data_IF_400583709554
#
_entry.id   IF_400583709554
#
_cell.length_a   1.000
_cell.length_b   1.000
_cell.length_c   1.000
_cell.angle_alpha   90.00
_cell.angle_beta   90.00
_cell.angle_gamma   90.00
#
_symmetry.space_group_name_H-M   'P 1'
#
loop_
_entity.id
_entity.type
_entity.pdbx_description
1 polymer ?
#
# COMPACT_ATOMS: atom_id res chain seq x y z
N UNK A 1 -7.97 0.71 -10.09
CA UNK A 1 -6.73 0.91 -9.30
C UNK A 1 -6.78 0.96 -8.03
N UNK A 2 -8.09 1.62 -7.62
CA UNK A 2 -7.96 1.66 -6.38
C UNK A 2 -8.08 -0.01 -5.44
N UNK A 3 -8.98 -1.48 -6.12
CA UNK A 3 -8.46 -2.52 -6.15
C UNK A 3 -7.27 -3.27 -5.95
N UNK A 4 -6.35 -2.49 -7.02
CA UNK A 4 -5.42 -3.10 -7.06
C UNK A 4 -4.32 -2.39 -6.13
N UNK A 5 -4.03 -1.51 -6.02
CA UNK A 5 -3.83 -0.69 -4.67
C UNK A 5 -4.45 -1.77 -3.47
N UNK A 6 -5.27 -1.79 -2.80
CA UNK A 6 -6.00 -2.76 -1.62
C UNK A 6 -4.87 -3.99 -1.79
N UNK A 7 -4.57 -4.74 -2.76
CA UNK A 7 -4.81 -6.35 -3.28
C UNK A 7 -3.01 -6.31 -2.91
N UNK A 8 -2.16 -4.86 -3.45
CA UNK A 8 -0.84 -4.71 -2.77
C UNK A 8 -0.89 -4.71 -1.45
N UNK A 9 -1.40 -3.76 -0.86
CA UNK A 9 -1.12 -4.20 0.47
C UNK A 9 -1.50 -4.85 1.42
N UNK A 10 -2.54 -6.03 0.50
CA UNK A 10 -2.83 -7.39 1.22
C UNK A 10 -1.76 -8.20 1.28
N UNK A 11 -0.55 -8.17 0.53
CA UNK A 11 0.97 -9.01 0.33
C UNK A 11 1.78 -8.94 1.40
N UNK A 12 1.01 -7.44 2.33
CA UNK A 12 2.05 -6.97 3.18
C UNK A 12 1.74 -8.15 4.83
N UNK A 13 0.32 -8.39 4.85
CA UNK A 13 -0.37 -8.49 5.39
C UNK A 13 0.54 -9.70 6.66
N UNK A 14 0.97 -9.61 7.79
CA UNK A 14 1.66 -10.52 8.44
C UNK A 14 3.39 -10.14 8.44
N UNK A 15 3.63 -8.63 8.17
CA UNK A 15 4.63 -8.52 7.97
C UNK A 15 5.03 -7.69 9.30
N UNK A 16 5.81 -7.79 10.34
CA UNK A 16 5.81 -7.30 11.77
C UNK A 16 7.03 -7.24 12.41
N UNK A 17 7.17 -6.29 13.62
CA UNK A 17 8.46 -6.54 13.76
C UNK A 17 9.18 -7.99 14.51
N UNK A 18 7.93 -8.05 15.10
CA UNK A 18 8.45 -9.62 15.66
C UNK A 18 9.08 -10.64 14.39
N UNK A 19 8.78 -10.72 13.12
CA UNK A 19 9.64 -11.21 12.20
C UNK A 19 10.18 -10.71 11.31
N UNK A 20 10.56 -9.39 11.22
CA UNK A 20 11.63 -8.24 10.65
C UNK A 20 11.41 -8.08 9.77
N UNK A 21 10.33 -8.40 8.99
CA UNK A 21 9.91 -8.15 8.03
C UNK A 21 9.15 -6.71 7.56
N UNK A 22 8.67 -5.85 8.78
CA UNK A 22 8.51 -4.44 9.02
C UNK A 22 9.80 -3.51 7.96
N UNK A 23 10.68 -3.87 8.44
CA UNK A 23 11.84 -3.26 7.87
C UNK A 23 11.92 -2.94 6.28
N UNK A 24 11.37 -3.98 5.67
CA UNK A 24 11.46 -3.82 4.08
C UNK A 24 10.35 -3.02 3.39
N UNK A 25 9.39 -2.55 4.94
CA UNK A 25 8.47 -1.43 4.08
C UNK A 25 8.94 -0.08 4.64
N UNK A 26 9.88 -0.11 5.70
CA UNK A 26 10.40 1.45 6.21
C UNK A 26 11.53 1.79 5.13
N UNK A 27 12.25 0.69 4.74
CA UNK A 27 13.45 0.60 3.21
C UNK A 27 12.39 1.44 2.16
N UNK A 28 11.32 0.79 1.74
CA UNK A 28 10.63 1.37 0.61
C UNK A 28 10.62 3.18 1.02
N UNK A 29 10.02 3.00 2.08
CA UNK A 29 9.51 5.17 2.58
C UNK A 29 10.99 5.66 2.46
N UNK A 30 12.28 4.95 3.25
CA UNK A 30 13.46 5.95 2.70
C UNK A 30 13.92 5.95 1.84
N UNK A 31 13.26 5.17 0.38
CA UNK A 31 14.02 5.58 -1.27
C UNK A 31 13.36 6.41 -1.73
N UNK A 32 11.95 6.91 -1.19
CA UNK A 32 11.36 7.72 -1.88
C UNK A 32 12.18 9.19 -1.94
N UNK A 33 12.17 9.90 -3.07
CA UNK A 33 12.66 10.98 -3.36
C UNK A 33 11.81 12.26 -4.03
N UNK A 34 11.97 13.44 -3.05
CA UNK A 34 12.62 13.80 -1.92
C UNK A 34 12.20 13.10 -0.97
N UNK A 35 12.92 12.92 0.00
CA UNK A 35 12.20 12.12 1.24
C UNK A 35 11.50 12.98 1.82
N UNK A 36 10.32 12.74 2.51
CA UNK A 36 9.40 13.43 2.99
C UNK A 36 9.96 13.30 4.81
N UNK A 37 9.67 15.11 5.06
CA UNK A 37 10.33 15.88 5.87
C UNK A 37 11.97 15.64 5.86
N UNK A 38 12.47 15.21 5.07
CA UNK A 38 13.96 15.09 5.00
C UNK A 38 14.40 14.16 6.10
N UNK A 39 13.15 13.20 6.90
CA UNK A 39 13.58 11.91 7.91
C UNK A 39 13.42 10.71 7.46
N UNK A 40 14.68 10.19 7.28
CA UNK A 40 14.87 8.78 7.50
C UNK A 40 14.92 8.18 8.81
N UNK A 41 13.60 7.34 8.45
CA UNK A 41 12.92 6.41 9.31
C UNK A 41 13.52 5.29 9.98
N UNK A 42 14.15 5.03 11.40
CA UNK A 42 14.51 4.30 11.51
C UNK A 42 13.55 3.05 12.27
N UNK A 43 13.98 1.31 12.11
CA UNK A 43 13.28 0.49 12.04
C UNK A 43 12.35 0.40 13.49
N UNK A 44 12.65 1.05 14.78
CA UNK A 44 12.15 1.19 16.09
C UNK A 44 11.17 2.55 16.28
N UNK A 45 10.94 3.50 14.88
CA UNK A 45 10.11 4.56 15.01
C UNK A 45 8.38 3.91 14.76
N UNK A 46 7.34 4.62 14.81
CA UNK A 46 5.96 4.18 14.50
C UNK A 46 6.01 4.13 12.91
N UNK A 47 5.43 3.54 12.45
CA UNK A 47 5.33 3.23 10.79
C UNK A 47 4.07 3.13 10.14
N UNK A 48 3.05 3.50 11.16
CA UNK A 48 1.76 3.72 10.31
C UNK A 48 2.30 4.35 8.77
N UNK A 49 2.08 5.63 8.90
CA UNK A 49 1.94 6.33 7.71
C UNK A 49 2.85 5.99 6.93
N UNK A 50 4.64 5.60 7.10
CA UNK A 50 5.67 5.54 6.73
C UNK A 50 4.96 3.66 5.39
N UNK A 51 3.92 3.00 5.89
CA UNK A 51 3.56 2.19 5.44
C UNK A 51 2.65 2.71 4.32
N UNK A 52 1.62 3.70 4.33
CA UNK A 52 0.52 4.52 3.27
C UNK A 52 1.52 4.67 2.26
N UNK A 53 2.71 5.66 2.96
CA UNK A 53 3.69 5.88 1.56
C UNK A 53 4.11 5.06 0.70
N UNK A 54 5.19 3.95 1.52
CA UNK A 54 5.39 2.94 1.02
C UNK A 54 4.79 2.07 -0.08
N UNK A 55 3.74 1.85 0.07
CA UNK A 55 2.82 1.64 -0.92
C UNK A 55 2.56 2.86 -2.32
N UNK A 56 2.47 3.89 -1.84
CA UNK A 56 2.60 4.78 -3.00
C UNK A 56 3.77 4.41 -3.72
N UNK A 57 4.96 4.51 -3.12
CA UNK A 57 5.95 4.72 -3.93
C UNK A 57 6.40 3.37 -4.41
N UNK A 58 5.89 1.93 -3.85
CA UNK A 58 5.78 0.67 -4.71
C UNK A 58 4.97 0.60 -5.87
N UNK A 59 3.60 1.33 -5.82
CA UNK A 59 3.02 1.76 -7.06
C UNK A 59 3.20 2.65 -8.10
N UNK A 60 4.17 3.46 -7.59
CA UNK A 60 4.21 5.14 -8.71
C UNK A 60 2.86 5.46 -8.56
N UNK A 61 2.40 5.90 -7.35
CA UNK A 61 1.24 6.64 -7.14
C UNK A 61 1.47 7.71 -6.01
N UNK A 62 2.63 8.37 -5.50
CA UNK A 62 3.38 9.06 -4.75
C UNK A 62 2.48 10.52 -5.09
N UNK A 63 1.91 10.61 -6.46
CA UNK A 63 1.23 12.08 -6.50
C UNK A 63 -0.21 11.89 -6.21
N UNK A 64 -0.35 10.63 -5.81
CA UNK A 64 -1.88 10.45 -5.23
C UNK A 64 -2.17 10.05 -3.68
N UNK A 65 -1.69 9.21 -3.33
CA UNK A 65 -1.02 8.88 -2.04
C UNK A 65 0.30 9.61 -1.32
N UNK A 66 0.18 10.73 -0.70
CA UNK A 66 0.87 11.80 -0.35
C UNK A 66 1.88 11.12 0.87
N UNK A 67 3.01 11.14 0.38
CA UNK A 67 3.91 10.27 1.01
C UNK A 67 4.60 11.46 2.81
N UNK A 68 4.29 10.16 3.96
CA UNK A 68 4.42 11.25 4.80
C UNK A 68 4.90 10.80 6.03
N UNK A 69 5.95 10.36 7.03
CA UNK A 69 5.57 9.80 8.16
C UNK A 69 5.12 10.15 9.35
N UNK A 70 4.10 11.23 9.31
CA UNK A 70 3.61 11.31 10.22
C UNK A 70 1.72 11.90 9.83
N UNK A 71 1.40 11.18 10.55
CA UNK A 71 -0.30 10.97 10.89
C UNK A 71 -0.90 12.57 10.05
N UNK A 72 -0.63 13.29 10.77
CA UNK A 72 -0.66 15.20 10.63
C UNK A 72 -0.47 15.93 9.81
N UNK A 73 0.92 15.89 9.39
CA UNK A 73 1.18 16.15 8.00
C UNK A 73 0.98 15.49 6.65
N UNK A 74 0.68 14.62 6.98
CA UNK A 74 -0.44 13.53 5.85
C UNK A 74 -1.40 14.12 5.43
N UNK A 75 -2.31 14.66 6.41
CA UNK A 75 -3.63 15.07 6.43
C UNK A 75 -3.55 16.26 5.75
N UNK A 76 -2.39 17.40 6.60
CA UNK A 76 -1.69 18.64 5.62
C UNK A 76 -2.15 18.51 3.87
N UNK A 77 -1.15 17.43 3.77
CA UNK A 77 -1.09 17.39 2.26
C UNK A 77 -2.49 16.83 1.50
N UNK A 78 -3.34 16.35 2.20
CA UNK A 78 -5.05 15.90 1.98
C UNK A 78 -5.65 17.43 2.10
N UNK A 79 -5.76 18.04 2.08
CA UNK A 79 -6.16 19.01 3.26
C UNK A 79 -5.74 19.89 1.72
N UNK A 80 -4.75 19.99 1.53
CA UNK A 80 -3.69 21.21 0.54
C UNK A 80 -4.72 20.64 -0.39
N UNK A 81 -4.41 19.84 -1.24
CA UNK A 81 -4.68 19.26 -2.45
C UNK A 81 -6.46 19.24 -2.80
N UNK A 82 -7.32 19.55 -1.69
CA UNK A 82 -8.46 19.55 -1.47
C UNK A 82 -9.27 17.77 -1.63
N UNK A 83 -8.35 17.02 -0.97
CA UNK A 83 -8.49 15.56 -0.89
C UNK A 83 -8.95 14.90 0.52
N UNK A 84 -9.27 16.11 1.82
CA UNK A 84 -9.33 15.69 2.32
C UNK A 84 -11.09 15.60 2.72
N UNK A 85 -11.61 14.63 3.54
CA UNK A 85 -13.16 14.69 4.18
C UNK A 85 -13.37 14.43 5.77
N UNK A 86 -13.51 15.60 5.82
CA UNK A 86 -13.52 15.50 7.55
C UNK A 86 -14.80 14.88 8.01
N UNK A 87 -15.71 14.70 7.60
CA UNK A 87 -16.86 14.11 8.22
C UNK A 87 -17.03 12.74 8.76
N UNK A 88 -16.85 12.28 9.78
CA UNK A 88 -16.89 11.08 10.46
C UNK A 88 -17.96 10.37 9.50
N UNK A 89 -19.46 10.56 9.51
CA UNK A 89 -20.47 10.11 8.64
C UNK A 89 -20.28 9.72 7.30
N UNK A 90 -19.05 10.12 6.73
CA UNK A 90 -18.48 9.90 5.33
C UNK A 90 -18.54 8.42 5.21
N UNK A 91 -19.28 8.03 3.97
CA UNK A 91 -19.13 6.26 3.88
C UNK A 91 -17.36 6.16 2.52
N UNK A 92 -16.58 5.89 3.38
CA UNK A 92 -15.59 5.76 2.27
C UNK A 92 -15.48 4.91 1.71
N UNK A 93 -14.76 4.53 0.52
CA UNK A 93 -14.75 3.99 -0.48
C UNK A 93 -13.20 2.55 -0.25
N UNK A 94 -13.13 1.92 -0.88
CA UNK A 94 -11.78 1.14 -0.89
C UNK A 94 -10.90 1.88 -1.50
N UNK A 95 -9.81 2.09 -0.45
CA UNK A 95 -8.57 2.60 -1.49
C UNK A 95 -8.29 4.01 -0.52
N UNK A 96 -9.49 4.73 0.33
CA UNK A 96 -9.51 5.77 1.11
C UNK A 96 -8.55 5.59 2.04
N UNK A 97 -8.22 6.75 2.63
CA UNK A 97 -7.19 6.60 4.43
C UNK A 97 -7.92 6.82 4.95
N UNK A 98 -8.37 6.07 6.04
CA UNK A 98 -8.90 6.43 7.72
C UNK A 98 -7.50 6.66 8.44
N UNK A 99 -7.66 8.12 8.90
CA UNK A 99 -6.94 8.46 10.13
C UNK A 99 -7.82 8.86 11.37
N UNK A 100 -6.94 8.07 12.61
CA UNK A 100 -7.46 7.47 13.73
C UNK A 100 -6.63 8.64 14.60
N UNK A 101 -7.84 9.17 15.85
CA UNK A 101 -7.39 9.86 17.12
C UNK A 101 -8.08 8.98 18.18
N UNK A 102 -7.09 8.68 18.73
CA UNK A 102 -7.51 7.85 19.99
C UNK A 102 -7.64 8.08 21.07
N UNK A 103 -7.51 9.64 21.45
CA UNK A 103 -7.83 10.75 22.56
C UNK A 103 -9.35 10.94 22.33
N UNK A 104 -9.82 10.60 21.27
CA UNK A 104 -11.36 11.04 20.97
C UNK A 104 -12.05 9.82 21.17
N UNK A 105 -13.06 9.35 21.75
CA UNK A 105 -13.55 7.95 22.25
C UNK A 105 -14.97 8.67 21.75
N UNK A 106 -15.17 9.70 21.46
CA UNK A 106 -16.96 10.06 21.01
C UNK A 106 -17.27 9.53 19.92
N UNK A 107 -18.25 9.61 19.18
CA UNK A 107 -19.01 9.29 18.31
C UNK A 107 -19.49 10.91 17.63
N UNK A 108 -19.40 11.09 16.13
CA UNK A 108 -19.50 12.08 15.41
C UNK A 108 -18.23 12.95 15.38
N UNK A 109 -17.89 14.32 15.22
CA UNK A 109 -16.86 14.77 14.37
C UNK A 109 -16.02 14.91 15.71
N UNK A 110 -14.70 14.23 14.82
CA UNK A 110 -13.30 14.39 15.64
C UNK A 110 -12.18 15.30 14.66
N UNK A 111 -12.13 16.41 15.96
CA UNK A 111 -10.84 17.42 15.03
C UNK A 111 -9.37 17.52 15.77
N UNK A 112 -8.71 16.41 16.57
CA UNK A 112 -8.17 16.28 17.64
C UNK A 112 -7.09 15.87 15.88
N UNK A 113 -5.80 15.90 17.13
CA UNK A 113 -4.83 14.93 15.98
C UNK A 113 -4.72 13.59 15.77
N UNK A 114 -4.14 13.22 14.80
CA UNK A 114 -4.08 12.13 14.24
C UNK A 114 -3.03 11.05 14.83
N UNK A 115 -3.16 10.30 15.31
CA UNK A 115 -2.34 9.01 16.11
C UNK A 115 -1.83 8.11 15.16
N UNK A 116 -2.35 7.24 13.76
CA UNK A 116 -2.60 6.36 13.09
C UNK A 116 -3.00 7.00 11.96
N UNK A 117 -3.02 5.96 10.60
CA UNK A 117 -3.48 5.41 9.19
C UNK A 117 -3.40 3.99 8.86
N UNK A 118 -4.70 4.20 8.50
CA UNK A 118 -4.60 3.02 7.40
C UNK A 118 -5.10 3.14 5.97
N UNK A 119 -5.45 1.81 5.31
CA UNK A 119 -6.18 2.17 3.94
C UNK A 119 -7.47 1.10 4.37
N UNK A 120 -8.68 1.89 3.92
CA UNK A 120 -10.41 0.93 3.69
C UNK A 120 -9.93 -0.30 2.66
N UNK A 121 -9.88 -1.10 3.34
CA UNK A 121 -9.92 -2.43 2.40
C UNK A 121 -10.88 -3.03 1.89
N UNK A 122 -12.38 -2.72 2.55
CA UNK A 122 -14.13 -3.39 2.42
C UNK A 122 -14.64 -2.16 2.95
N UNK A 123 -15.87 -2.46 2.29
CA UNK A 123 -16.79 -1.46 3.35
C UNK A 123 -18.40 -2.34 2.37
N UNK A 124 -18.94 -2.44 3.97
CA UNK A 124 -20.34 -3.32 3.68
C UNK A 124 -21.22 -2.68 4.76
N UNK A 125 -22.08 -2.52 4.39
CA UNK A 125 -23.59 -1.62 4.81
C UNK A 125 -22.42 -0.55 5.99
N UNK A 126 -23.20 -0.68 7.26
CA UNK A 126 -22.54 0.81 7.95
C UNK A 126 -21.12 0.20 8.77
N UNK A 127 -20.69 -1.02 8.42
CA UNK A 127 -19.19 -0.84 8.53
C UNK A 127 -17.89 -1.34 7.39
N UNK A 128 -16.75 -0.86 8.12
CA UNK A 128 -15.64 -1.05 7.12
C UNK A 128 -14.35 -1.58 7.69
N UNK A 129 -13.95 -2.32 6.69
CA UNK A 129 -12.21 -2.39 7.07
C UNK A 129 -11.07 -2.01 6.57
N UNK A 130 -10.14 -1.81 7.54
CA UNK A 130 -8.72 -0.92 7.15
C UNK A 130 -7.80 -1.54 7.17
N UNK A 131 -7.27 -1.29 6.34
CA UNK A 131 -5.64 -2.03 6.36
C UNK A 131 -4.71 -1.29 7.22
N UNK A 132 -3.78 -1.76 8.31
CA UNK A 132 -2.77 -0.81 8.87
C UNK A 132 -1.53 -1.58 8.86
N UNK A 133 -0.48 -0.18 8.75
CA UNK A 133 0.67 -0.78 9.46
C UNK A 133 0.71 -0.40 10.66
N UNK A 134 1.82 -0.78 11.90
CA UNK A 134 2.29 -1.21 12.98
C UNK A 134 0.58 -1.08 13.46
N UNK A 135 -0.50 -1.24 13.33
CA UNK A 135 -1.41 -2.19 14.02
C UNK A 135 -0.03 -3.27 15.42
N UNK A 136 -0.12 -2.69 16.58
CA UNK A 136 0.38 -3.67 17.50
C UNK A 136 1.49 -4.46 16.92
N UNK A 137 2.27 -3.45 16.00
CA UNK A 137 3.49 -3.47 15.48
C UNK A 137 3.72 -4.58 14.28
N UNK A 138 2.22 -4.95 13.65
CA UNK A 138 2.10 -6.02 12.36
C UNK A 138 1.48 -5.23 11.47
N UNK A 139 1.19 -5.69 10.05
CA UNK A 139 0.38 -5.15 9.16
C UNK A 139 -0.78 -6.10 9.43
N UNK A 140 -1.81 -5.82 9.98
CA UNK A 140 -3.45 -6.22 9.95
C UNK A 140 -4.52 -5.55 9.61
N UNK A 141 -5.92 -6.10 9.56
CA UNK A 141 -6.81 -5.07 9.66
C UNK A 141 -7.73 -4.95 10.64
N UNK A 142 -8.32 -3.79 10.47
CA UNK A 142 -9.35 -4.07 11.87
C UNK A 142 -10.85 -3.22 10.96
N UNK A 143 -11.80 -3.97 11.71
CA UNK A 143 -13.31 -3.15 11.36
C UNK A 143 -13.67 -2.37 12.05
N UNK A 144 -14.13 -1.16 11.56
CA UNK A 144 -14.71 -0.04 11.95
C UNK A 144 -16.16 0.16 11.71
N UNK A 145 -17.18 0.88 12.49
CA UNK A 145 -18.25 1.74 11.98
C UNK A 145 -17.98 2.95 11.29
N UNK A 146 -18.94 3.17 10.35
CA UNK A 146 -19.48 4.66 9.88
C UNK A 146 -19.77 5.50 10.68
N UNK A 147 -19.32 6.73 11.39
CA UNK A 147 -19.76 7.84 12.19
C UNK A 147 -19.44 6.79 13.46
N UNK A 148 -18.57 6.02 13.67
CA UNK A 148 -17.72 5.19 14.32
C UNK A 148 -16.70 5.81 15.50
N UNK A 149 -16.31 6.12 16.85
CA UNK A 149 -15.49 6.40 17.33
C UNK A 149 -14.02 6.48 17.18
N UNK A 150 -13.34 7.36 17.22
CA UNK A 150 -11.64 7.22 17.02
C UNK A 150 -11.70 7.96 15.59
N UNK A 151 -12.83 7.99 14.97
CA UNK A 151 -12.05 8.27 13.46
C UNK A 151 -12.09 10.27 13.53
N UNK A 152 -10.94 10.37 12.74
CA UNK A 152 -10.18 11.57 12.47
C UNK A 152 -10.62 12.45 11.22
N UNK A 153 -10.84 11.08 10.12
CA UNK A 153 -11.05 11.69 8.89
C UNK A 153 -10.90 10.90 8.21
N UNK A 154 -11.11 11.43 7.20
CA UNK A 154 -10.73 10.72 5.74
C UNK A 154 -9.98 11.28 4.73
N UNK A 155 -8.31 10.65 4.09
CA UNK A 155 -7.45 11.33 2.60
C UNK A 155 -8.16 10.94 1.50
N UNK A 156 -8.60 11.33 0.40
CA UNK A 156 -9.49 10.44 -0.57
C UNK A 156 -7.86 10.76 -2.05
N UNK A 157 -7.00 9.44 -2.04
CA UNK A 157 -6.57 9.34 -3.30
C UNK A 157 -7.45 9.10 -4.55
N UNK A 158 -6.55 10.48 -5.30
CA UNK A 158 -6.95 11.03 -6.54
C UNK A 158 -7.14 9.43 -7.70
N UNK A 159 -7.89 8.83 -7.65
CA UNK A 159 -7.31 7.52 -8.81
C UNK A 159 -7.75 7.67 -9.84
N UNK A 160 -8.87 8.07 -9.78
CA UNK A 160 -9.42 8.25 -11.04
C UNK A 160 -8.21 9.14 -12.36
N UNK A 161 -7.56 10.00 -11.07
CA UNK A 161 -6.68 10.97 -12.29
C UNK A 161 -5.24 10.09 -12.34
N UNK A 162 -5.12 9.30 -11.17
CA UNK A 162 -3.79 8.36 -11.22
C UNK A 162 -4.05 7.04 -12.57
N UNK A 163 -5.29 6.83 -12.72
CA UNK A 163 -5.45 5.45 -13.70
C UNK A 163 -5.20 6.16 -15.29
N UNK A 164 -5.07 7.56 -15.52
CA UNK A 164 -4.87 7.29 -16.85
C UNK A 164 -3.13 7.45 -17.12
N UNK A 165 -3.35 6.72 -18.17
CA UNK A 165 -1.38 5.93 -18.61
C UNK A 165 -1.14 4.77 -17.88
N UNK A 166 -1.77 4.20 -16.46
CA UNK A 166 -1.50 3.98 -15.24
C UNK A 166 -0.50 2.75 -16.05
N UNK A 167 0.08 1.65 -15.67
CA UNK A 167 0.78 0.71 -15.62
C UNK A 167 1.39 -0.04 -14.66
N UNK A 168 0.67 -1.08 -13.82
CA UNK A 168 0.87 -1.47 -12.70
C UNK A 168 2.73 -2.16 -12.83
N UNK A 169 3.15 -1.64 -11.15
CA UNK A 169 4.34 -1.51 -11.62
C UNK A 169 4.91 -3.32 -11.57
N UNK A 170 5.88 -4.18 -12.05
CA UNK A 170 5.95 -5.61 -12.34
C UNK A 170 6.51 -5.24 -10.91
N UNK A 171 6.52 -6.52 -10.19
CA UNK A 171 7.07 -6.67 -9.02
C UNK A 171 8.72 -7.83 -9.41
N UNK A 172 9.50 -7.42 -10.08
CA UNK A 172 10.52 -8.19 -10.20
C UNK A 172 10.77 -9.38 -9.50
N UNK A 173 11.12 -8.95 -8.16
CA UNK A 173 11.36 -9.97 -7.01
C UNK A 173 10.70 -11.22 -6.67
N UNK A 174 9.41 -10.81 -6.91
CA UNK A 174 8.49 -12.11 -6.99
C UNK A 174 8.33 -13.27 -7.99
N UNK A 175 8.40 -12.80 -9.57
CA UNK A 175 9.07 -13.54 -10.70
C UNK A 175 10.14 -14.12 -10.16
N UNK A 176 11.03 -14.27 -9.92
CA UNK A 176 12.28 -14.88 -10.05
C UNK A 176 12.10 -16.17 -8.43
N UNK A 177 11.28 -15.59 -7.54
CA UNK A 177 11.15 -16.38 -6.63
C UNK A 177 9.81 -17.31 -7.13
N UNK A 178 9.11 -17.08 -7.51
CA UNK A 178 7.98 -17.75 -8.64
C UNK A 178 8.43 -18.78 -9.65
N UNK A 179 9.16 -18.58 -10.64
CA UNK A 179 10.37 -19.23 -11.51
C UNK A 179 10.76 -20.37 -10.74
N UNK A 180 11.36 -19.94 -9.42
CA UNK A 180 12.13 -20.83 -8.93
C UNK A 180 11.27 -22.23 -8.13
N UNK A 181 10.07 -21.92 -7.86
CA UNK A 181 8.86 -22.16 -7.46
C UNK A 181 7.88 -23.17 -8.32
N UNK A 182 8.13 -23.10 -9.70
CA UNK A 182 7.36 -24.10 -10.70
C UNK A 182 8.62 -25.12 -11.11
N UNK A 183 8.25 -26.45 -10.69
CA UNK A 183 8.57 -28.10 -10.66
C UNK A 183 9.19 -27.64 -11.97
N UNK A 184 8.51 -27.58 -12.87
CA UNK A 184 9.00 -27.76 -14.42
C UNK A 184 9.54 -27.25 -15.36
N UNK A 185 9.85 -25.72 -14.70
CA UNK A 185 10.44 -24.85 -15.25
C UNK A 185 12.12 -24.84 -15.54
N UNK A 186 12.76 -26.09 -15.49
CA UNK A 186 14.02 -26.57 -15.84
C UNK A 186 14.52 -25.68 -16.67
N UNK A 187 16.34 -25.11 -16.67
CA UNK A 187 16.96 -24.86 -17.98
C UNK A 187 16.71 -25.36 -19.44
N UNK A 188 16.96 -26.72 -18.93
CA UNK A 188 16.58 -28.16 -20.24
C UNK A 188 15.41 -27.90 -20.96
N UNK A 189 14.03 -27.69 -20.67
CA UNK A 189 13.15 -27.97 -21.08
C UNK A 189 12.74 -27.36 -21.98
N UNK A 190 13.02 -27.72 -23.53
CA UNK A 190 12.78 -27.25 -24.63
C UNK A 190 11.10 -27.56 -24.78
N UNK A 191 10.09 -27.18 -24.22
CA UNK A 191 8.44 -27.17 -24.68
C UNK A 191 8.08 -26.08 -24.33
N UNK A 192 6.74 -26.37 -24.46
CA UNK A 192 5.65 -25.22 -24.99
C UNK A 192 5.32 -24.19 -23.46
N UNK A 193 5.37 -25.00 -22.26
CA UNK A 193 5.53 -24.05 -21.21
C UNK A 193 6.74 -23.34 -20.92
N UNK A 194 7.47 -23.61 -21.41
CA UNK A 194 8.89 -22.76 -21.63
C UNK A 194 8.70 -21.25 -22.67
N UNK A 195 8.00 -21.95 -23.47
CA UNK A 195 7.60 -21.08 -24.79
C UNK A 195 6.49 -20.03 -24.36
N UNK A 196 5.24 -20.40 -22.90
CA UNK A 196 4.81 -19.38 -23.09
C UNK A 196 5.22 -18.74 -21.85
N UNK A 197 6.11 -19.74 -20.71
CA UNK A 197 6.70 -18.55 -19.75
C UNK A 197 7.44 -17.27 -20.48
N UNK A 198 8.05 -17.72 -21.45
CA UNK A 198 8.94 -16.56 -22.26
C UNK A 198 8.07 -15.31 -22.67
N UNK A 199 7.14 -16.15 -23.57
CA UNK A 199 6.11 -15.18 -24.04
C UNK A 199 5.46 -13.92 -22.89
N UNK A 200 5.32 -14.52 -21.47
CA UNK A 200 4.75 -13.92 -20.57
C UNK A 200 5.80 -13.44 -20.23
N UNK A 201 6.97 -13.41 -19.72
CA UNK A 201 8.06 -12.31 -19.60
C UNK A 201 8.23 -11.00 -20.41
N UNK A 202 7.91 -11.65 -21.51
CA UNK A 202 8.56 -10.65 -22.59
C UNK A 202 7.44 -9.51 -22.73
N UNK A 203 6.12 -9.99 -22.36
CA UNK A 203 5.08 -9.13 -22.43
C UNK A 203 4.95 -8.62 -21.13
N UNK A 204 5.71 -8.60 -19.68
CA UNK A 204 5.74 -7.65 -18.54
C UNK A 204 7.05 -7.10 -19.09
N UNK A 205 7.77 -6.74 -19.79
CA UNK A 205 8.83 -6.18 -20.12
C UNK A 205 10.40 -6.72 -19.63
N UNK A 206 10.22 -7.99 -19.43
CA UNK A 206 11.44 -9.00 -19.21
C UNK A 206 12.19 -9.30 -21.21
N UNK A 207 13.33 -9.01 -21.17
CA UNK A 207 13.81 -9.81 -22.35
C UNK A 207 14.25 -11.48 -21.71
N UNK A 208 13.10 -12.23 -22.25
CA UNK A 208 13.41 -13.33 -21.75
C UNK A 208 13.59 -14.16 -23.15
N UNK A 209 14.40 -13.49 -24.35
CA UNK A 209 15.04 -13.84 -25.66
C UNK A 209 13.46 -14.66 -26.15
N UNK A 210 13.53 -15.38 -27.49
CA UNK A 210 12.53 -15.91 -28.65
C UNK A 210 12.52 -16.75 -28.76
N UNK A 211 13.68 -17.76 -27.95
CA UNK A 211 14.09 -18.85 -28.49
C UNK A 211 13.15 -19.84 -27.28
N UNK A 212 13.36 -21.03 -27.13
CA UNK A 212 12.81 -22.30 -26.24
C UNK A 212 13.65 -22.62 -25.15
N UNK A 213 15.20 -22.08 -24.90
CA UNK A 213 16.24 -22.16 -24.06
C UNK A 213 16.07 -20.54 -23.35
N UNK A 214 16.04 -20.92 -21.97
CA UNK A 214 16.89 -19.39 -20.76
C UNK A 214 18.08 -19.72 -21.42
N UNK A 215 18.86 -18.61 -21.77
CA UNK A 215 20.31 -18.55 -21.29
C UNK A 215 20.42 -18.08 -19.96
N UNK A 216 21.79 -18.40 -19.47
CA UNK A 216 22.30 -18.37 -18.18
C UNK A 216 22.24 -16.83 -17.80
#
# INVERSE_FOLDING_TARGET
>A
LRKTTVEWFYRWVGFSVANGKHKWIIDIYNRITPLPANHMMLYTEPWCAATVSALGERLNLTEYIYPECSCNRMIALYQKNGRWEERDDYKPQIGDLCFYDWQDNRVGECTGEADHVGMVCDVSGNTFKVLEGNYSNEVKSRAMQIDGKYIRGFGLPNYAKAAIGYKVPVDKTNIRTMAGQVPYLNIDNNNEAVKMAKILFNSLGFNAGTDTIFDE
#
